data_IF_753415198392
#
_entry.id   IF_753415198392
#
_cell.length_a   1.000
_cell.length_b   1.000
_cell.length_c   1.000
_cell.angle_alpha   90.00
_cell.angle_beta   90.00
_cell.angle_gamma   90.00
#
_symmetry.space_group_name_H-M   'P 1'
#
loop_
_entity.id
_entity.type
_entity.pdbx_description
1 polymer ?
#
# COMPACT_ATOMS: atom_id res chain seq x y z
N UNK A 1 5.94 -132.15 24.64
CA UNK A 1 5.09 -130.44 24.70
C UNK A 1 5.61 -129.54 25.49
N UNK A 2 7.09 -129.15 25.48
CA UNK A 2 7.47 -128.27 24.15
C UNK A 2 6.05 -126.71 24.48
N UNK A 3 6.93 -125.79 24.59
CA UNK A 3 7.06 -124.16 24.10
C UNK A 3 6.01 -123.44 24.71
N UNK A 4 5.86 -122.59 25.43
CA UNK A 4 5.90 -121.45 25.78
C UNK A 4 5.78 -120.56 26.61
N UNK A 5 6.74 -120.46 27.52
CA UNK A 5 6.86 -119.81 28.84
C UNK A 5 8.01 -118.78 27.91
N UNK A 6 7.36 -118.05 27.58
CA UNK A 6 8.01 -116.24 27.27
C UNK A 6 6.56 -115.15 26.69
N UNK A 7 7.55 -113.93 27.21
CA UNK A 7 5.90 -113.03 26.97
C UNK A 7 4.88 -112.71 28.38
N UNK A 8 5.83 -113.06 29.43
CA UNK A 8 4.98 -111.99 30.99
C UNK A 8 6.08 -111.06 31.31
N UNK A 9 6.32 -110.15 31.08
CA UNK A 9 7.45 -109.09 31.49
C UNK A 9 7.17 -107.94 31.01
N UNK A 10 6.79 -107.42 30.04
CA UNK A 10 6.92 -106.37 29.33
C UNK A 10 5.89 -105.99 29.53
N UNK A 11 4.62 -105.27 30.67
CA UNK A 11 2.96 -104.94 30.27
C UNK A 11 3.18 -103.97 31.59
N UNK A 12 3.96 -104.13 32.71
CA UNK A 12 4.37 -103.16 33.49
C UNK A 12 5.15 -102.16 33.33
N UNK A 13 6.41 -102.50 32.65
CA UNK A 13 7.52 -101.39 32.50
C UNK A 13 6.63 -100.48 31.15
N UNK A 14 5.51 -100.31 30.51
CA UNK A 14 5.45 -99.92 29.87
C UNK A 14 4.26 -98.80 30.33
N UNK A 15 3.48 -99.21 31.20
CA UNK A 15 2.08 -98.36 32.02
C UNK A 15 3.30 -97.39 32.92
N UNK A 16 4.35 -97.42 33.39
CA UNK A 16 4.86 -96.61 34.25
C UNK A 16 5.71 -95.91 33.20
N UNK A 17 5.90 -96.13 32.30
CA UNK A 17 6.77 -94.88 30.69
C UNK A 17 5.32 -94.32 30.43
N UNK A 18 4.25 -94.67 30.13
CA UNK A 18 2.95 -94.03 29.31
C UNK A 18 2.17 -92.93 30.45
N UNK A 19 2.19 -93.37 31.95
CA UNK A 19 1.97 -92.57 33.22
C UNK A 19 2.47 -91.19 33.13
N UNK A 20 4.25 -91.60 32.98
CA UNK A 20 5.02 -90.60 32.98
C UNK A 20 5.23 -89.66 31.82
N UNK A 21 4.63 -89.97 30.39
CA UNK A 21 5.19 -89.50 29.62
C UNK A 21 3.63 -88.43 29.21
N UNK A 22 2.04 -88.94 30.04
CA UNK A 22 1.10 -88.50 30.09
C UNK A 22 1.24 -87.17 30.81
N UNK A 23 2.20 -87.23 32.01
CA UNK A 23 2.54 -86.29 33.13
C UNK A 23 3.13 -84.82 32.48
N UNK A 24 3.94 -85.53 31.47
CA UNK A 24 4.99 -84.51 31.12
C UNK A 24 4.56 -84.02 29.82
N UNK A 25 3.25 -84.28 29.13
CA UNK A 25 2.52 -83.88 28.02
C UNK A 25 1.58 -82.87 28.89
N UNK A 26 0.77 -83.01 29.93
CA UNK A 26 0.51 -82.85 30.77
C UNK A 26 0.94 -80.70 30.89
N UNK A 27 2.02 -81.58 31.56
CA UNK A 27 2.85 -80.37 31.99
C UNK A 27 3.28 -78.90 31.00
N UNK A 28 4.12 -80.09 29.71
CA UNK A 28 4.19 -79.25 28.80
C UNK A 28 2.73 -78.09 27.60
N UNK A 29 1.51 -78.78 28.09
CA UNK A 29 0.63 -77.80 27.70
C UNK A 29 0.24 -76.93 28.88
N UNK A 30 0.25 -77.26 30.34
CA UNK A 30 0.18 -76.23 31.00
C UNK A 30 1.09 -74.99 30.63
N UNK A 31 2.29 -75.28 30.54
CA UNK A 31 2.97 -74.19 30.60
C UNK A 31 2.97 -73.65 28.88
N UNK A 32 2.77 -74.22 27.94
CA UNK A 32 2.27 -73.80 27.08
C UNK A 32 1.13 -72.78 27.03
N UNK A 33 0.13 -73.42 27.31
CA UNK A 33 -1.38 -72.41 28.03
C UNK A 33 -0.79 -71.02 28.88
N UNK A 34 -0.09 -71.08 29.47
CA UNK A 34 0.59 -69.89 30.61
C UNK A 34 1.58 -68.92 29.45
N UNK A 35 2.95 -69.57 28.51
CA UNK A 35 3.09 -68.77 27.51
C UNK A 35 2.35 -67.97 26.75
N UNK A 36 1.03 -68.68 26.54
CA UNK A 36 0.05 -68.20 25.19
C UNK A 36 -0.59 -66.98 26.18
N UNK A 37 -0.68 -67.12 26.89
CA UNK A 37 -1.65 -66.28 28.25
C UNK A 37 -0.45 -65.18 28.08
N UNK A 38 0.26 -65.04 28.42
CA UNK A 38 1.62 -64.23 28.37
C UNK A 38 1.91 -63.37 27.34
N UNK A 39 2.03 -64.17 26.21
CA UNK A 39 1.95 -63.43 25.06
C UNK A 39 0.41 -62.63 24.68
N UNK A 40 -0.43 -63.34 25.07
CA UNK A 40 -1.90 -62.78 24.47
C UNK A 40 -1.89 -61.06 25.64
N UNK A 41 -1.46 -61.10 26.84
CA UNK A 41 -1.13 -60.03 27.62
C UNK A 41 -0.50 -59.22 27.44
N UNK A 42 1.07 -59.60 26.82
CA UNK A 42 1.94 -58.66 26.11
C UNK A 42 1.31 -57.53 24.30
N UNK A 43 0.62 -58.93 23.77
CA UNK A 43 0.15 -58.17 22.80
C UNK A 43 -1.40 -57.20 23.29
N UNK A 44 -2.16 -57.21 24.37
CA UNK A 44 -3.11 -56.14 24.56
C UNK A 44 -2.48 -55.13 25.20
N UNK A 45 -1.16 -55.14 26.11
CA UNK A 45 -0.23 -54.32 26.57
C UNK A 45 0.14 -53.77 25.12
N UNK A 46 1.07 -53.63 24.53
CA UNK A 46 1.08 -53.36 22.67
C UNK A 46 0.36 -52.05 22.16
N UNK A 47 -1.38 -53.44 22.05
CA UNK A 47 -2.17 -52.66 21.50
C UNK A 47 -2.70 -50.83 21.95
N UNK A 48 -2.53 -50.98 23.18
CA UNK A 48 -3.19 -50.34 24.16
C UNK A 48 -2.05 -49.30 24.12
N UNK A 49 -0.53 -49.20 24.08
CA UNK A 49 0.17 -48.14 24.04
C UNK A 49 0.06 -47.83 22.71
N UNK A 50 0.05 -48.56 21.77
CA UNK A 50 -0.08 -47.97 20.01
C UNK A 50 -1.46 -46.95 20.22
N UNK A 51 -2.56 -47.15 20.60
CA UNK A 51 -3.35 -46.48 20.70
C UNK A 51 -3.45 -44.79 21.74
N UNK A 52 -2.69 -45.01 22.81
CA UNK A 52 -2.36 -44.06 23.41
C UNK A 52 -0.68 -43.18 22.75
N UNK A 53 -0.09 -43.52 21.95
CA UNK A 53 0.43 -42.95 20.80
C UNK A 53 -0.37 -42.39 20.06
N UNK A 54 -1.43 -43.13 19.65
CA UNK A 54 -1.70 -42.67 18.79
C UNK A 54 -3.19 -41.38 18.81
N UNK A 55 -3.64 -41.33 20.22
CA UNK A 55 -4.26 -40.04 20.52
C UNK A 55 -2.90 -39.04 21.10
N UNK A 56 -2.20 -39.59 21.45
CA UNK A 56 -0.78 -38.46 21.55
C UNK A 56 -0.26 -37.88 20.07
N UNK A 57 -0.66 -38.50 19.43
CA UNK A 57 0.06 -38.04 17.97
C UNK A 57 -1.23 -36.91 17.60
N UNK A 58 -2.45 -37.22 17.57
CA UNK A 58 -3.80 -36.92 17.35
C UNK A 58 -3.81 -35.20 18.22
N UNK A 59 -3.44 -35.22 19.40
CA UNK A 59 -3.53 -34.09 20.21
C UNK A 59 -2.49 -33.37 19.78
N UNK A 60 -1.06 -33.63 19.88
CA UNK A 60 0.20 -32.79 18.98
C UNK A 60 -0.51 -32.04 18.05
N UNK A 61 -0.77 -32.92 16.43
CA UNK A 61 -1.76 -31.52 15.90
C UNK A 61 -2.67 -31.30 15.60
N UNK A 62 -3.49 -31.23 16.88
CA UNK A 62 -4.49 -30.33 16.81
C UNK A 62 -3.96 -29.53 17.53
N UNK A 63 -2.94 -29.23 18.80
CA UNK A 63 -2.06 -28.23 19.47
C UNK A 63 -1.17 -27.04 18.40
N UNK A 64 -0.64 -28.35 17.05
CA UNK A 64 0.21 -27.57 16.36
C UNK A 64 -0.68 -26.66 15.47
N UNK A 65 -2.10 -27.05 14.92
CA UNK A 65 -2.89 -26.32 14.35
C UNK A 65 -3.33 -25.27 15.04
N UNK A 66 -3.36 -25.60 16.14
CA UNK A 66 -4.20 -23.77 17.03
C UNK A 66 -2.71 -22.86 17.07
N UNK A 67 -1.67 -23.12 17.16
CA UNK A 67 -0.57 -22.92 17.27
C UNK A 67 0.02 -21.99 15.75
N UNK A 68 -0.39 -22.79 14.68
CA UNK A 68 -0.33 -22.46 13.72
C UNK A 68 -1.15 -21.35 13.15
N UNK A 69 -2.70 -21.24 13.84
CA UNK A 69 -3.95 -20.26 13.47
C UNK A 69 -3.68 -19.42 13.90
N UNK A 70 -2.91 -19.26 15.42
CA UNK A 70 -2.46 -18.13 16.34
C UNK A 70 -1.60 -16.84 15.78
N UNK A 71 -0.43 -17.72 15.39
CA UNK A 71 0.62 -17.40 14.25
C UNK A 71 -0.10 -16.62 13.28
N UNK A 72 -0.66 -17.22 12.59
CA UNK A 72 -1.00 -16.50 11.31
C UNK A 72 -2.35 -15.38 11.92
N UNK A 73 -2.83 -15.32 12.69
CA UNK A 73 -3.72 -14.40 13.38
C UNK A 73 -2.94 -13.05 13.99
N UNK A 74 -2.16 -13.73 14.55
CA UNK A 74 -0.70 -12.42 14.85
C UNK A 74 0.00 -12.11 13.43
N UNK A 75 -0.23 -12.41 12.55
CA UNK A 75 0.61 -11.77 11.49
C UNK A 75 -0.48 -10.68 10.44
N UNK A 76 -1.35 -11.28 10.81
CA UNK A 76 -2.42 -10.27 10.07
C UNK A 76 -2.78 -9.12 11.01
N UNK A 77 -2.93 -9.21 12.75
CA UNK A 77 -3.11 -8.52 13.23
C UNK A 77 -1.84 -7.05 12.79
N UNK A 78 -0.57 -7.95 13.14
CA UNK A 78 0.05 -6.70 12.66
C UNK A 78 -0.15 -6.47 11.22
N UNK A 79 -0.14 -6.72 9.80
CA UNK A 79 -0.52 -6.09 9.11
C UNK A 79 -1.31 -5.22 9.24
N UNK A 80 -2.53 -5.58 9.92
CA UNK A 80 -3.74 -4.29 10.37
C UNK A 80 -2.97 -2.98 10.56
N UNK A 81 -2.17 -3.50 11.70
CA UNK A 81 -1.39 -2.17 12.97
C UNK A 81 -0.87 -1.33 11.68
N UNK A 82 0.15 -1.89 10.81
CA UNK A 82 0.83 -1.51 9.80
C UNK A 82 0.08 -0.59 8.84
N UNK A 83 -1.51 -1.14 8.42
CA UNK A 83 -2.10 -0.66 7.78
C UNK A 83 -2.22 0.62 8.54
N UNK A 84 -3.14 0.79 9.61
CA UNK A 84 -3.33 1.80 10.19
C UNK A 84 -2.61 2.69 10.61
N UNK A 85 -1.38 2.52 10.92
CA UNK A 85 -0.59 3.39 10.75
C UNK A 85 0.14 4.20 9.53
N UNK A 86 0.22 3.44 8.63
CA UNK A 86 0.14 4.27 7.18
C UNK A 86 -1.01 5.51 6.68
N UNK A 87 -1.95 5.19 7.26
CA UNK A 87 -3.29 5.64 6.80
C UNK A 87 -3.47 6.61 8.14
N UNK A 88 -3.09 6.45 8.80
CA UNK A 88 -2.68 7.77 10.18
C UNK A 88 -2.18 8.92 9.37
N UNK A 89 -0.66 8.44 9.29
CA UNK A 89 0.36 9.11 8.46
C UNK A 89 -0.25 9.95 7.28
N UNK A 90 -0.63 9.39 6.35
CA UNK A 90 -1.31 10.01 5.09
C UNK A 90 -2.41 11.13 5.54
N UNK A 91 -3.18 10.60 6.87
CA UNK A 91 -4.47 11.51 7.14
C UNK A 91 -3.80 12.59 7.57
N UNK A 92 -2.52 12.38 8.45
CA UNK A 92 -1.92 13.41 9.07
C UNK A 92 -1.39 14.52 8.16
N UNK A 93 -0.51 14.05 6.87
CA UNK A 93 0.31 14.80 6.09
C UNK A 93 -0.91 15.96 4.87
N UNK A 94 -2.16 14.83 4.57
CA UNK A 94 -3.42 15.82 4.21
C UNK A 94 -3.58 16.23 5.19
N UNK A 95 -3.94 16.43 6.17
CA UNK A 95 -4.36 17.85 7.04
C UNK A 95 -3.48 18.90 7.18
N UNK A 96 -2.44 18.56 7.32
CA UNK A 96 -0.98 19.79 7.40
C UNK A 96 -1.02 20.57 6.02
N UNK A 97 -1.27 19.56 4.86
CA UNK A 97 -1.53 20.50 3.60
C UNK A 97 -2.70 21.24 3.50
N UNK A 98 -4.13 20.83 3.73
CA UNK A 98 -5.18 21.33 4.14
C UNK A 98 -4.85 22.43 4.68
N UNK A 99 -4.35 22.72 5.91
CA UNK A 99 -3.98 23.42 7.06
C UNK A 99 -3.27 24.69 6.17
N UNK A 100 -2.18 24.78 5.16
CA UNK A 100 -1.49 25.27 5.00
C UNK A 100 -2.16 26.22 3.66
N UNK A 101 -2.83 25.29 2.86
CA UNK A 101 -3.48 26.02 2.04
C UNK A 101 -5.01 27.15 2.83
N UNK A 102 -5.07 26.24 3.69
CA UNK A 102 -6.02 27.36 4.21
C UNK A 102 -5.65 28.70 5.00
N UNK A 103 -4.47 28.73 5.43
CA UNK A 103 -3.75 29.61 5.65
C UNK A 103 -3.43 30.43 4.94
N UNK A 104 -2.93 29.80 3.05
CA UNK A 104 -2.45 30.76 2.34
C UNK A 104 -3.90 31.62 1.76
N UNK A 105 -4.85 30.78 1.72
CA UNK A 105 -6.14 31.12 1.13
C UNK A 105 -6.65 32.62 2.38
N UNK A 106 -6.76 32.27 3.45
CA UNK A 106 -6.88 33.63 4.45
C UNK A 106 -6.37 34.71 4.57
N UNK A 107 -4.59 34.46 3.92
CA UNK A 107 -3.75 35.56 3.68
C UNK A 107 -3.69 36.65 2.53
N UNK A 108 -4.88 35.50 1.50
CA UNK A 108 -5.29 35.94 0.46
C UNK A 108 -6.78 36.78 0.65
N UNK A 109 -7.63 36.47 1.38
CA UNK A 109 -8.78 37.31 1.70
C UNK A 109 -8.61 38.31 2.15
N UNK A 110 -7.25 38.24 3.13
CA UNK A 110 -7.05 39.05 4.10
C UNK A 110 -6.30 40.63 3.53
N UNK A 111 -5.19 40.32 2.53
CA UNK A 111 -5.14 41.25 1.61
C UNK A 111 -6.07 41.66 0.24
N UNK A 112 -7.46 41.13 -0.08
CA UNK A 112 -8.43 41.29 -0.66
C UNK A 112 -8.99 42.35 0.20
N UNK A 113 -9.40 42.17 1.03
CA UNK A 113 -9.99 43.19 2.27
C UNK A 113 -9.85 44.11 2.33
N UNK A 114 -8.31 44.03 2.48
CA UNK A 114 -7.56 45.77 2.83
C UNK A 114 -7.09 46.38 1.34
N UNK A 115 -7.35 45.62 0.30
CA UNK A 115 -7.14 46.50 -1.01
C UNK A 115 -8.79 46.90 -1.63
N UNK A 116 -10.02 46.37 -1.07
CA UNK A 116 -11.36 46.44 -0.98
C UNK A 116 -11.44 47.90 -0.20
N UNK A 117 -10.84 47.88 1.19
CA UNK A 117 -10.74 49.15 2.25
C UNK A 117 -10.00 50.11 1.82
N UNK A 118 -9.08 49.71 0.51
CA UNK A 118 -8.45 51.51 -0.06
C UNK A 118 -9.02 51.46 -1.40
N UNK A 119 -10.32 51.09 -1.86
CA UNK A 119 -11.00 51.63 -3.11
C UNK A 119 -11.77 52.06 -2.24
N UNK A 120 -12.64 51.74 -1.33
CA UNK A 120 -13.79 52.50 -0.55
C UNK A 120 -13.05 53.91 -0.22
N UNK A 121 -12.36 54.17 1.00
CA UNK A 121 -11.54 55.20 0.73
C UNK A 121 -11.60 55.81 -0.25
N UNK A 122 -11.13 55.41 -1.33
CA UNK A 122 -10.55 56.64 -2.76
C UNK A 122 -11.93 56.99 -3.38
N UNK A 123 -12.73 55.65 -3.14
CA UNK A 123 -14.51 56.40 -3.56
C UNK A 123 -15.03 57.39 -2.58
N UNK A 124 -14.86 57.44 -1.38
CA UNK A 124 -15.14 58.39 -0.27
C UNK A 124 -14.70 59.50 -0.09
N UNK A 125 -13.12 59.57 -0.79
CA UNK A 125 -12.25 61.00 -1.70
C UNK A 125 -13.38 61.76 -2.74
N UNK A 126 -13.14 60.63 -3.84
CA UNK A 126 -13.56 60.97 -4.57
C UNK A 126 -15.07 61.53 -4.83
N UNK A 127 -15.91 61.05 -3.68
CA UNK A 127 -17.49 62.14 -3.61
C UNK A 127 -17.33 62.97 -2.72
N UNK A 128 -16.42 62.97 -1.71
CA UNK A 128 -16.07 64.00 -0.98
C UNK A 128 -15.80 65.70 -2.11
N UNK A 129 -14.84 65.12 -2.91
CA UNK A 129 -14.18 65.75 -4.01
C UNK A 129 -15.23 66.72 -4.80
N UNK A 130 -16.25 65.67 -5.47
CA UNK A 130 -17.41 65.91 -6.39
C UNK A 130 -18.88 66.76 -5.52
N UNK A 131 -18.71 66.64 -4.67
CA UNK A 131 -19.62 67.58 -3.57
C UNK A 131 -18.73 69.19 -3.70
N UNK A 132 -17.95 69.38 -3.72
CA UNK A 132 -16.99 70.03 -3.09
C UNK A 132 -17.20 71.25 -4.68
N UNK A 133 -16.72 70.96 -5.74
CA UNK A 133 -17.18 71.21 -6.57
C UNK A 133 -18.49 71.57 -6.96
N UNK A 134 -19.37 70.85 -6.66
CA UNK A 134 -20.88 70.74 -6.98
C UNK A 134 -21.61 71.90 -5.86
N UNK A 135 -21.26 72.19 -4.81
CA UNK A 135 -21.11 73.54 -3.98
C UNK A 135 -20.17 74.67 -4.56
N UNK A 136 -18.84 74.58 -5.15
CA UNK A 136 -18.36 75.84 -5.75
C UNK A 136 -18.85 75.69 -7.14
N UNK A 137 -19.64 75.20 -7.68
CA UNK A 137 -20.43 75.45 -9.16
C UNK A 137 -22.07 75.94 -8.29
N UNK A 138 -22.51 75.39 -7.47
CA UNK A 138 -23.61 76.22 -7.20
C UNK A 138 -23.50 77.71 -6.79
N UNK A 139 -22.22 78.02 -5.97
CA UNK A 139 -21.84 79.43 -5.85
C UNK A 139 -21.26 79.95 -6.63
N UNK A 140 -20.70 79.41 -7.92
CA UNK A 140 -20.74 80.58 -8.73
C UNK A 140 -21.75 80.94 -9.68
N UNK A 141 -23.04 79.65 -9.89
CA UNK A 141 -24.04 80.06 -10.29
C UNK A 141 -24.59 81.25 -9.79
N UNK A 142 -24.57 81.26 -8.17
CA UNK A 142 -25.11 82.51 -7.20
C UNK A 142 -24.41 83.71 -7.62
N UNK A 143 -23.46 83.75 -7.36
CA UNK A 143 -22.36 84.75 -7.99
C UNK A 143 -22.98 85.31 -9.35
N UNK A 144 -22.74 84.15 -10.45
CA UNK A 144 -23.00 84.88 -12.12
C UNK A 144 -24.35 85.39 -12.24
N UNK A 145 -25.84 84.82 -11.17
CA UNK A 145 -27.07 85.50 -11.02
C UNK A 145 -26.75 87.00 -10.66
N UNK A 146 -25.76 87.16 -9.27
CA UNK A 146 -25.46 88.32 -8.50
C UNK A 146 -24.59 89.22 -9.47
N UNK A 147 -23.75 88.43 -9.98
CA UNK A 147 -22.84 89.59 -10.86
C UNK A 147 -24.14 89.84 -12.03
N UNK A 148 -24.68 89.93 -12.42
CA UNK A 148 -26.27 90.21 -13.28
C UNK A 148 -26.73 91.33 -12.54
N UNK A 149 -26.66 91.26 -11.00
CA UNK A 149 -27.34 92.16 -10.51
C UNK A 149 -26.25 93.18 -10.15
N UNK A 150 -25.51 93.62 -9.93
CA UNK A 150 -24.41 94.26 -9.62
C UNK A 150 -22.83 94.47 -10.62
N UNK A 151 -22.82 93.87 -12.24
CA UNK A 151 -22.18 94.51 -13.15
C UNK A 151 -22.22 96.13 -13.43
N UNK A 152 -23.04 96.81 -12.78
CA UNK A 152 -22.18 98.33 -12.54
C UNK A 152 -21.91 98.15 -11.31
N UNK A 153 -20.38 98.42 -11.70
CA UNK A 153 -19.06 99.13 -11.03
C UNK A 153 -18.26 98.38 -10.16
N UNK A 154 -17.05 97.71 -10.81
CA UNK A 154 -15.97 98.02 -9.95
C UNK A 154 -14.71 97.67 -11.17
N UNK A 155 -13.69 98.83 -10.94
CA UNK A 155 -12.92 98.53 -11.85
C UNK A 155 -11.45 98.66 -10.81
N UNK A 156 -10.54 97.76 -11.25
CA UNK A 156 -9.22 97.73 -10.80
C UNK A 156 -8.71 97.53 -9.30
N UNK A 157 -7.96 96.36 -9.11
CA UNK A 157 -6.76 96.85 -8.36
C UNK A 157 -5.41 95.86 -8.48
N UNK A 158 -4.40 96.01 -8.70
CA UNK A 158 -3.16 95.44 -8.98
C UNK A 158 -2.44 95.21 -7.29
N UNK A 159 -1.77 94.64 -6.67
CA UNK A 159 -0.67 94.35 -5.66
C UNK A 159 -0.10 93.42 -5.42
N UNK A 160 0.44 92.98 -5.89
CA UNK A 160 2.49 93.59 -5.83
C UNK A 160 2.59 93.19 -4.19
N UNK A 161 3.01 92.35 -3.46
CA UNK A 161 3.78 92.52 -2.37
C UNK A 161 4.46 91.45 -2.09
N UNK A 162 6.00 91.72 -2.60
CA UNK A 162 7.26 91.64 -2.31
C UNK A 162 7.84 91.55 -0.95
N UNK A 163 7.73 90.41 -0.42
CA UNK A 163 8.69 90.39 0.76
C UNK A 163 9.54 89.09 1.15
N UNK A 164 10.91 89.32 0.77
CA UNK A 164 11.85 87.90 1.51
C UNK A 164 11.74 88.42 2.57
N UNK A 165 11.67 87.09 2.92
CA UNK A 165 12.23 86.34 4.47
C UNK A 165 12.99 84.95 4.19
N UNK A 166 13.89 84.50 4.48
CA UNK A 166 14.64 83.67 4.48
C UNK A 166 14.84 83.40 6.09
N UNK A 167 14.46 82.39 6.52
CA UNK A 167 15.40 81.44 7.15
C UNK A 167 14.75 80.70 8.30
N UNK A 168 15.42 79.12 8.02
CA UNK A 168 14.61 78.49 9.33
C UNK A 168 13.80 77.64 9.33
N UNK A 169 13.24 76.96 8.31
CA UNK A 169 12.59 75.75 8.53
C UNK A 169 12.84 74.60 7.46
N UNK A 170 13.89 73.98 8.72
CA UNK A 170 14.61 72.38 7.86
C UNK A 170 14.48 71.54 8.74
N UNK A 171 13.10 71.04 9.19
CA UNK A 171 12.65 69.92 10.30
C UNK A 171 11.52 69.67 9.71
N UNK A 172 11.10 68.91 8.70
CA UNK A 172 10.42 68.06 8.46
C UNK A 172 10.36 67.66 6.41
N UNK A 173 10.78 67.01 6.48
CA UNK A 173 11.07 66.22 5.35
C UNK A 173 9.72 65.26 4.86
N UNK A 174 8.63 65.47 5.81
CA UNK A 174 7.39 64.89 5.78
C UNK A 174 6.50 65.46 3.83
N UNK A 175 6.60 66.24 3.79
CA UNK A 175 6.35 67.01 2.41
C UNK A 175 6.69 66.13 1.33
N UNK A 176 8.04 65.80 0.53
CA UNK A 176 8.16 64.73 0.06
C UNK A 176 7.71 63.85 -0.02
N UNK A 177 6.65 63.55 1.00
CA UNK A 177 5.92 62.26 0.36
C UNK A 177 4.79 62.35 0.19
N UNK A 178 3.94 63.38 -0.23
CA UNK A 178 2.95 63.96 -0.55
C UNK A 178 2.42 63.22 -1.73
N UNK A 179 1.67 63.11 -2.54
CA UNK A 179 1.04 62.99 -3.47
C UNK A 179 0.86 63.67 -4.60
N UNK A 180 1.44 65.19 -4.14
CA UNK A 180 1.07 66.48 -5.14
C UNK A 180 1.64 66.71 -5.89
N UNK A 181 3.74 66.19 -5.56
CA UNK A 181 4.38 66.57 -6.26
C UNK A 181 5.43 65.52 -7.23
N UNK A 182 4.29 64.43 -7.56
CA UNK A 182 5.05 63.38 -8.68
C UNK A 182 5.68 64.22 -9.67
N UNK A 183 4.70 65.03 -10.28
CA UNK A 183 5.04 65.75 -11.95
C UNK A 183 6.21 66.61 -11.80
N UNK A 184 6.58 66.96 -11.07
CA UNK A 184 8.27 67.83 -11.12
C UNK A 184 8.66 66.92 -12.08
N UNK A 185 9.45 67.81 -12.89
CA UNK A 185 10.88 67.08 -13.28
C UNK A 185 11.90 66.87 -12.18
N UNK A 186 12.12 65.32 -11.92
CA UNK A 186 13.03 65.64 -11.47
C UNK A 186 14.47 66.41 -11.65
N UNK A 187 15.45 66.75 -10.62
CA UNK A 187 17.02 66.71 -11.03
C UNK A 187 17.44 65.70 -11.07
N UNK A 188 18.62 65.56 -12.08
CA UNK A 188 19.37 64.32 -12.37
C UNK A 188 19.68 63.61 -10.97
N UNK A 189 20.05 64.34 -10.29
CA UNK A 189 20.60 63.69 -8.81
C UNK A 189 19.28 63.61 -7.99
N UNK A 190 18.42 63.95 -8.17
CA UNK A 190 17.37 63.04 -7.05
C UNK A 190 16.57 62.07 -7.95
N UNK A 191 16.85 61.58 -9.49
CA UNK A 191 16.51 60.14 -10.33
C UNK A 191 17.65 59.50 -9.91
N UNK A 192 18.61 59.35 -9.80
CA UNK A 192 19.66 58.88 -9.09
C UNK A 192 19.17 58.42 -8.03
N UNK A 193 18.84 59.40 -6.71
CA UNK A 193 18.87 59.07 -5.51
C UNK A 193 17.40 57.94 -5.31
N UNK A 194 16.51 58.12 -5.77
CA UNK A 194 15.04 57.53 -6.04
C UNK A 194 15.75 56.02 -6.34
N UNK A 195 16.44 55.61 -7.67
CA UNK A 195 17.06 55.01 -8.20
C UNK A 195 17.32 54.06 -7.28
N UNK A 196 18.62 54.65 -6.72
CA UNK A 196 19.48 53.70 -5.26
C UNK A 196 18.57 53.63 -4.04
N UNK A 197 17.59 54.39 -3.63
CA UNK A 197 16.92 54.24 -2.88
C UNK A 197 15.55 53.07 -3.42
N UNK A 198 15.33 52.83 -4.66
CA UNK A 198 15.07 51.47 -4.98
C UNK A 198 15.37 50.11 -4.84
N UNK A 199 17.09 50.69 -5.42
CA UNK A 199 17.84 49.08 -4.99
C UNK A 199 17.88 49.16 -3.93
N UNK A 200 17.94 49.80 -2.88
CA UNK A 200 18.41 49.14 -1.30
C UNK A 200 17.60 48.62 -0.93
N UNK A 201 15.87 49.14 -0.90
CA UNK A 201 14.70 48.47 -1.30
C UNK A 201 14.74 46.90 -1.35
N UNK A 202 14.77 46.89 -2.62
CA UNK A 202 14.80 45.70 -3.25
C UNK A 202 15.92 44.74 -3.17
N UNK A 203 17.34 45.37 -2.29
CA UNK A 203 18.62 44.72 -1.94
C UNK A 203 18.01 44.29 -0.29
N UNK A 204 17.23 44.71 0.28
CA UNK A 204 16.54 44.78 1.89
C UNK A 204 15.58 43.44 1.72
N UNK A 205 14.77 43.63 0.37
CA UNK A 205 13.89 42.57 0.30
C UNK A 205 14.27 41.66 0.17
N UNK A 206 15.45 41.18 -0.90
CA UNK A 206 15.53 40.07 -1.23
C UNK A 206 16.64 39.83 0.11
N UNK A 207 17.50 40.48 0.81
CA UNK A 207 18.14 39.99 1.70
C UNK A 207 17.58 39.17 3.48
N UNK A 208 16.09 39.99 3.12
CA UNK A 208 14.96 38.69 4.29
C UNK A 208 14.53 37.71 3.51
N UNK A 209 14.47 37.63 1.99
CA UNK A 209 14.50 36.35 1.42
C UNK A 209 15.22 35.06 1.79
N UNK A 210 16.15 35.79 1.34
CA UNK A 210 17.71 34.75 1.42
C UNK A 210 17.98 34.79 2.84
N UNK A 211 17.47 35.31 3.85
CA UNK A 211 17.45 34.92 5.00
C UNK A 211 16.60 33.63 5.97
N UNK A 212 15.30 34.14 5.51
CA UNK A 212 14.01 33.00 5.61
C UNK A 212 15.02 31.50 4.45
N UNK A 213 15.28 32.21 3.50
CA UNK A 213 15.92 30.43 2.73
C UNK A 213 16.73 30.21 3.31
N UNK A 214 17.65 30.25 4.17
CA UNK A 214 18.71 29.63 4.76
C UNK A 214 18.40 29.33 6.09
N UNK A 215 17.12 29.83 6.98
CA UNK A 215 16.56 29.45 8.27
C UNK A 215 15.84 28.17 7.64
N UNK A 216 15.16 27.88 6.49
CA UNK A 216 14.44 26.79 6.11
C UNK A 216 15.78 25.75 5.41
N UNK A 217 16.58 25.92 4.82
CA UNK A 217 17.44 24.96 4.82
C UNK A 217 18.27 24.78 6.04
N UNK A 218 18.40 25.13 6.76
CA UNK A 218 19.46 24.82 7.98
C UNK A 218 18.20 23.76 9.19
N UNK A 219 17.02 23.75 8.88
CA UNK A 219 16.30 23.14 9.49
C UNK A 219 16.16 22.15 8.74
N UNK A 220 16.15 21.96 7.67
CA UNK A 220 16.27 20.94 6.60
C UNK A 220 17.42 20.18 6.75
N UNK A 221 18.58 20.67 7.13
CA UNK A 221 19.93 19.71 7.54
C UNK A 221 19.70 19.52 9.05
N UNK A 222 19.40 20.04 9.79
CA UNK A 222 19.11 19.27 11.17
C UNK A 222 18.34 18.12 11.38
N UNK A 223 17.07 18.10 10.48
CA UNK A 223 16.36 17.50 10.45
C UNK A 223 17.11 15.71 9.68
N UNK A 224 17.78 16.15 8.11
CA UNK A 224 18.21 15.03 7.85
C UNK A 224 19.65 14.57 9.02
N UNK A 225 20.24 15.10 9.87
CA UNK A 225 21.40 14.94 10.32
C UNK A 225 20.82 13.93 11.45
N UNK A 226 19.52 14.57 11.91
CA UNK A 226 18.75 13.65 12.80
C UNK A 226 17.91 12.36 12.30
N UNK A 227 17.97 12.31 11.09
CA UNK A 227 17.12 10.98 10.28
C UNK A 227 19.13 10.06 9.52
N UNK A 228 20.12 10.23 9.71
CA UNK A 228 20.87 9.70 9.51
C UNK A 228 21.47 9.19 10.93
N UNK A 229 21.73 10.16 11.56
CA UNK A 229 21.83 9.64 13.29
C UNK A 229 21.14 8.38 13.75
N UNK A 230 19.68 8.20 13.12
CA UNK A 230 18.60 7.45 13.14
C UNK A 230 19.52 6.05 12.34
N UNK A 231 19.27 6.40 11.32
CA UNK A 231 19.88 5.12 10.19
C UNK A 231 21.18 4.64 10.84
N UNK A 232 22.66 5.24 11.15
CA UNK A 232 23.54 4.66 11.65
C UNK A 232 23.11 4.35 13.07
N UNK A 233 22.26 4.26 13.84
CA UNK A 233 22.38 3.57 15.05
C UNK A 233 21.35 2.41 14.56
N UNK A 234 20.40 2.37 13.79
CA UNK A 234 19.75 1.26 13.32
C UNK A 234 20.64 0.21 12.51
N UNK A 235 21.75 0.78 11.48
CA UNK A 235 23.02 -0.27 10.76
C UNK A 235 23.79 -0.90 12.43
N UNK A 236 24.34 0.05 13.10
CA UNK A 236 24.93 -0.48 14.23
C UNK A 236 24.14 -1.47 15.21
N UNK A 237 22.88 -1.34 15.11
CA UNK A 237 22.09 -2.69 15.92
C UNK A 237 21.89 -3.50 15.06
N UNK A 238 22.05 -3.77 13.63
CA UNK A 238 21.80 -4.84 12.83
C UNK A 238 23.06 -5.45 12.66
N UNK A 239 24.24 -4.60 12.76
CA UNK A 239 25.46 -5.21 12.82
C UNK A 239 25.81 -6.22 14.26
N UNK A 240 25.38 -5.10 15.29
CA UNK A 240 25.28 -6.55 16.58
C UNK A 240 24.74 -7.19 16.10
N UNK A 241 23.47 -7.60 16.24
CA UNK A 241 22.46 -8.71 15.98
C UNK A 241 23.42 -9.45 15.13
N UNK A 242 23.92 -9.40 13.63
CA UNK A 242 24.94 -10.31 12.78
C UNK A 242 26.46 -10.32 13.40
N UNK A 243 26.74 -10.04 14.02
CA UNK A 243 27.86 -10.77 15.16
C UNK A 243 27.49 -11.85 16.18
N UNK A 244 26.34 -11.28 16.90
CA UNK A 244 26.15 -12.46 18.05
C UNK A 244 25.35 -13.79 16.84
N UNK A 245 24.43 -13.45 15.94
CA UNK A 245 24.59 -14.61 14.84
C UNK A 245 25.83 -15.54 14.24
N UNK A 246 26.99 -14.67 14.14
CA UNK A 246 27.91 -15.49 13.47
C UNK A 246 28.58 -16.21 14.90
N UNK A 247 28.57 -15.78 16.73
CA UNK A 247 29.05 -16.20 17.54
C UNK A 247 28.10 -17.56 17.73
N UNK A 248 26.60 -17.50 17.77
CA UNK A 248 25.87 -18.58 17.73
C UNK A 248 26.14 -20.00 16.38
N UNK A 249 26.27 -19.25 15.34
CA UNK A 249 26.61 -20.50 14.58
C UNK A 249 27.94 -20.90 14.70
N UNK A 250 29.25 -20.00 15.05
CA UNK A 250 30.28 -20.51 15.30
C UNK A 250 29.78 -21.22 16.82
N UNK A 251 29.08 -21.39 18.02
CA UNK A 251 29.04 -21.96 19.01
C UNK A 251 28.47 -23.62 18.53
N UNK A 252 27.56 -23.33 17.41
CA UNK A 252 26.51 -24.54 17.08
C UNK A 252 27.63 -25.60 16.28
N UNK A 253 28.69 -25.20 15.63
CA UNK A 253 29.39 -25.71 14.45
C UNK A 253 30.38 -26.85 15.54
N UNK A 254 31.10 -25.70 17.13
CA UNK A 254 31.78 -26.19 17.69
C UNK A 254 31.05 -27.39 18.77
N UNK A 255 29.67 -27.49 18.86
CA UNK A 255 28.71 -28.23 19.90
C UNK A 255 29.02 -29.52 18.65
N UNK A 256 28.58 -29.50 17.50
CA UNK A 256 28.01 -29.82 16.57
C UNK A 256 29.89 -31.20 16.08
N UNK A 257 30.98 -30.71 15.95
CA UNK A 257 32.21 -31.37 16.11
C UNK A 257 32.63 -32.15 17.28
N UNK A 258 31.98 -31.40 18.28
CA UNK A 258 32.18 -32.13 19.83
C UNK A 258 31.24 -33.40 20.62
N UNK A 259 30.18 -32.98 19.58
CA UNK A 259 28.86 -34.69 19.94
C UNK A 259 29.59 -35.31 18.65
N UNK A 260 29.96 -35.08 17.62
CA UNK A 260 30.75 -36.46 16.79
C UNK A 260 32.13 -37.23 17.43
N UNK A 261 33.11 -35.87 18.18
CA UNK A 261 33.95 -36.76 18.60
C UNK A 261 33.33 -37.49 20.51
N UNK A 262 32.52 -37.22 20.74
CA UNK A 262 32.02 -37.56 21.99
C UNK A 262 30.99 -38.95 21.56
N UNK A 263 30.71 -39.27 20.06
CA UNK A 263 30.24 -40.34 19.50
C UNK A 263 31.50 -41.19 19.32
N UNK A 264 32.02 -41.07 18.59
CA UNK A 264 33.45 -41.74 18.52
C UNK A 264 34.40 -41.85 20.14
N UNK A 265 34.56 -41.60 20.89
CA UNK A 265 34.82 -41.74 21.90
C UNK A 265 33.84 -42.66 22.66
N UNK A 266 32.52 -42.75 22.98
CA UNK A 266 31.82 -43.86 23.20
C UNK A 266 31.77 -45.18 22.23
N UNK A 267 31.82 -44.96 20.97
CA UNK A 267 32.32 -46.16 20.16
C UNK A 267 33.58 -46.87 20.92
N UNK A 268 34.78 -45.98 21.08
CA UNK A 268 36.35 -46.82 21.18
C UNK A 268 35.69 -47.62 22.85
N UNK A 269 34.79 -46.57 23.31
CA UNK A 269 34.55 -47.91 25.04
C UNK A 269 33.57 -48.87 24.82
N UNK A 270 32.93 -48.86 23.53
CA UNK A 270 32.06 -49.86 23.36
C UNK A 270 32.84 -51.57 22.88
N UNK A 271 33.94 -51.73 22.76
CA UNK A 271 35.02 -52.49 22.30
C UNK A 271 35.30 -53.57 23.70
N UNK A 272 34.00 -53.73 24.09
CA UNK A 272 33.37 -55.36 25.09
C UNK A 272 32.62 -55.10 25.03
N UNK A 273 31.76 -55.71 24.05
CA UNK A 273 30.77 -57.00 24.04
C UNK A 273 29.89 -57.08 22.25
N UNK A 274 30.25 -58.54 22.10
CA UNK A 274 29.53 -59.03 21.10
C UNK A 274 27.85 -58.61 21.57
N UNK A 275 27.69 -58.53 20.55
CA UNK A 275 26.00 -59.42 19.63
C UNK A 275 25.87 -58.41 18.28
N UNK A 276 25.95 -59.71 16.97
CA UNK A 276 26.07 -59.59 15.87
C UNK A 276 24.36 -60.22 15.73
N UNK A 277 23.66 -59.40 15.34
CA UNK A 277 22.55 -59.78 14.51
C UNK A 277 22.20 -59.33 13.22
N UNK A 278 22.17 -59.49 11.87
CA UNK A 278 20.87 -59.54 11.13
C UNK A 278 20.65 -58.63 9.98
N UNK A 279 21.95 -58.23 9.07
CA UNK A 279 21.68 -57.50 8.08
C UNK A 279 19.97 -57.13 7.10
N UNK A 280 19.72 -56.15 6.55
CA UNK A 280 19.28 -55.92 5.60
C UNK A 280 19.46 -54.46 4.60
N UNK A 281 19.72 -54.92 3.40
CA UNK A 281 20.27 -54.02 2.16
C UNK A 281 18.70 -53.21 1.28
N UNK A 282 18.54 -51.93 2.96
CA UNK A 282 17.51 -51.37 2.41
C UNK A 282 17.85 -49.99 2.26
N UNK A 283 18.86 -49.61 3.26
CA UNK A 283 19.19 -48.49 3.64
C UNK A 283 20.08 -47.62 2.31
N UNK A 284 20.15 -47.67 1.56
CA UNK A 284 21.16 -47.22 0.33
C UNK A 284 20.65 -46.47 -1.00
N UNK A 285 19.31 -45.75 -0.61
CA UNK A 285 18.42 -45.33 -1.42
C UNK A 285 18.04 -43.62 -0.89
N UNK A 286 18.22 -42.94 0.38
CA UNK A 286 17.72 -41.99 1.06
C UNK A 286 18.97 -41.26 1.15
N UNK A 287 19.94 -41.02 -0.03
CA UNK A 287 20.28 -39.49 0.03
C UNK A 287 19.27 -38.49 -0.87
N UNK A 288 18.67 -38.49 0.11
CA UNK A 288 17.62 -37.02 -0.53
C UNK A 288 18.22 -35.92 -0.66
N UNK A 289 18.50 -35.50 -1.67
CA UNK A 289 18.71 -33.70 -2.60
C UNK A 289 18.38 -33.01 -1.94
N UNK A 290 18.07 -32.30 -1.26
CA UNK A 290 17.31 -30.89 -0.94
C UNK A 290 16.94 -30.23 -1.94
N UNK A 291 16.20 -30.36 -2.95
CA UNK A 291 15.79 -29.76 -4.28
C UNK A 291 14.16 -29.78 -4.01
N UNK A 292 13.78 -28.69 -3.64
CA UNK A 292 11.98 -28.67 -3.27
C UNK A 292 11.37 -28.63 -4.53
N UNK A 293 11.03 -29.74 -5.18
CA UNK A 293 9.82 -29.87 -6.10
C UNK A 293 9.04 -30.02 -5.28
N UNK A 294 8.01 -28.96 -6.55
CA UNK A 294 7.22 -27.83 -6.08
C UNK A 294 5.69 -28.71 -6.51
N UNK A 295 5.70 -29.97 -6.13
CA UNK A 295 3.89 -30.92 -5.83
C UNK A 295 3.29 -29.82 -5.45
N UNK A 296 2.96 -28.62 -5.51
CA UNK A 296 1.48 -28.00 -5.35
C UNK A 296 0.49 -28.03 -6.71
N UNK A 297 -0.50 -28.87 -6.98
CA UNK A 297 -1.59 -28.94 -7.65
C UNK A 297 -2.43 -27.95 -8.05
N UNK A 298 -1.53 -26.39 -8.11
CA UNK A 298 -2.14 -25.48 -8.01
C UNK A 298 -3.77 -25.36 -9.18
N UNK A 299 -4.98 -25.43 -8.87
CA UNK A 299 -6.28 -24.95 -9.57
C UNK A 299 -6.24 -23.62 -10.51
N UNK A 300 -6.84 -23.19 -11.78
CA UNK A 300 -7.02 -22.54 -12.01
C UNK A 300 -8.55 -22.21 -12.10
N UNK A 301 -8.88 -20.96 -11.71
CA UNK A 301 -10.09 -20.67 -11.69
C UNK A 301 -10.63 -19.37 -12.45
N UNK A 302 -11.38 -19.41 -13.74
CA UNK A 302 -11.38 -18.33 -14.46
C UNK A 302 -12.74 -17.36 -13.68
N UNK A 303 -12.35 -16.29 -13.22
CA UNK A 303 -13.86 -15.11 -12.53
C UNK A 303 -14.70 -14.86 -13.95
N UNK A 304 -16.00 -14.03 -13.30
CA UNK A 304 -16.87 -13.27 -14.81
C UNK A 304 -16.27 -12.63 -15.34
N UNK A 305 -15.43 -11.84 -14.19
CA UNK A 305 -14.84 -10.39 -14.81
C UNK A 305 -13.67 -10.31 -15.90
N UNK A 306 -13.39 -11.84 -17.11
CA UNK A 306 -12.27 -12.71 -17.74
C UNK A 306 -10.86 -12.42 -16.93
N UNK A 307 -10.55 -12.38 -15.47
CA UNK A 307 -9.38 -12.50 -15.11
C UNK A 307 -9.41 -13.93 -14.15
N UNK A 308 -8.10 -14.35 -14.48
CA UNK A 308 -7.84 -15.72 -14.16
C UNK A 308 -6.76 -15.75 -13.00
N UNK A 309 -7.72 -16.65 -11.75
CA UNK A 309 -6.39 -16.72 -10.43
C UNK A 309 -5.84 -17.85 -10.34
N UNK A 310 -4.86 -18.49 -9.79
CA UNK A 310 -3.94 -19.26 -9.45
C UNK A 310 -3.85 -19.34 -8.40
N UNK A 311 -3.90 -20.50 -7.29
CA UNK A 311 -3.91 -20.84 -6.56
C UNK A 311 -4.10 -22.39 -5.63
N UNK A 312 -3.64 -22.43 -4.81
CA UNK A 312 -3.50 -23.72 -4.28
C UNK A 312 -5.20 -24.53 -3.96
N UNK A 313 -5.47 -25.80 -3.87
CA UNK A 313 -6.69 -26.04 -3.87
C UNK A 313 -7.58 -26.21 -2.58
N UNK A 314 -6.91 -25.34 -1.59
CA UNK A 314 -7.47 -25.69 -0.42
C UNK A 314 -7.79 -23.98 -0.49
N UNK A 315 -7.28 -23.05 -0.91
CA UNK A 315 -7.14 -21.93 -0.73
C UNK A 315 -8.65 -20.99 -1.80
N UNK A 316 -9.10 -21.72 -2.84
CA UNK A 316 -9.86 -21.90 -3.58
C UNK A 316 -11.32 -21.93 -3.45
N UNK A 317 -11.34 -22.99 -2.39
CA UNK A 317 -12.81 -23.54 -1.70
C UNK A 317 -13.38 -22.35 -0.77
N UNK A 318 -12.33 -21.37 0.20
CA UNK A 318 -12.84 -20.43 0.32
C UNK A 318 -13.57 -19.16 0.01
N UNK A 319 -12.97 -18.96 -1.33
CA UNK A 319 -13.24 -17.49 -2.27
C UNK A 319 -14.66 -17.75 -3.35
N UNK A 320 -15.10 -19.39 -3.49
CA UNK A 320 -15.74 -19.43 -4.19
C UNK A 320 -17.07 -20.48 -3.78
N UNK A 321 -17.58 -18.89 -2.74
CA UNK A 321 -19.32 -19.64 -2.93
C UNK A 321 -20.10 -19.51 -3.94
N UNK A 322 -20.03 -18.63 -4.77
CA UNK A 322 -20.66 -18.05 -6.26
C UNK A 322 -20.13 -18.77 -7.77
N UNK A 323 -18.83 -19.56 -7.55
CA UNK A 323 -18.50 -19.84 -9.12
C UNK A 323 -19.15 -21.44 -9.15
N UNK A 324 -20.11 -21.79 -10.54
CA UNK A 324 -20.58 -22.86 -10.91
C UNK A 324 -19.06 -23.92 -10.89
N UNK A 325 -19.45 -24.83 -10.33
CA UNK A 325 -18.53 -26.15 -11.02
C UNK A 325 -18.12 -26.80 -11.89
N UNK A 326 -17.33 -26.77 -12.58
CA UNK A 326 -17.18 -27.09 -14.07
C UNK A 326 -16.33 -28.75 -13.91
N UNK A 327 -17.57 -29.70 -13.99
CA UNK A 327 -17.57 -31.30 -13.92
C UNK A 327 -15.89 -31.45 -14.69
N UNK A 328 -15.33 -32.32 -14.18
CA UNK A 328 -14.43 -33.42 -15.11
C UNK A 328 -14.90 -33.31 -16.70
N UNK A 329 -14.06 -33.34 -17.42
CA UNK A 329 -13.65 -33.47 -18.59
C UNK A 329 -12.03 -34.03 -19.19
N UNK A 330 -11.82 -35.19 -18.91
CA UNK A 330 -10.50 -35.32 -19.57
C UNK A 330 -8.94 -35.04 -19.79
N UNK A 331 -8.20 -35.69 -18.56
CA UNK A 331 -6.78 -35.04 -18.67
C UNK A 331 -5.86 -35.51 -19.76
N UNK A 332 -5.90 -34.89 -21.18
CA UNK A 332 -5.50 -35.71 -22.19
C UNK A 332 -5.46 -34.84 -23.55
N UNK A 333 -5.96 -33.29 -23.19
CA UNK A 333 -5.61 -32.29 -24.31
C UNK A 333 -5.29 -31.38 -23.60
N UNK A 334 -4.16 -30.54 -24.12
CA UNK A 334 -4.01 -29.04 -23.99
C UNK A 334 -2.46 -28.95 -23.23
N UNK A 335 -1.42 -29.19 -23.10
CA UNK A 335 -0.38 -28.83 -22.83
C UNK A 335 -0.84 -27.02 -23.23
N UNK A 336 0.52 -26.40 -22.24
CA UNK A 336 -0.32 -24.64 -21.68
C UNK A 336 0.42 -24.28 -23.29
N UNK A 337 1.24 -24.85 -24.14
CA UNK A 337 1.91 -24.42 -25.47
C UNK A 337 1.15 -25.18 -26.36
N UNK A 338 0.31 -26.17 -26.57
CA UNK A 338 -0.76 -26.26 -27.68
C UNK A 338 -1.95 -25.25 -27.49
N UNK A 339 -2.05 -24.73 -26.68
CA UNK A 339 -3.15 -23.70 -26.29
C UNK A 339 -2.62 -22.32 -26.73
N UNK A 340 -1.38 -22.23 -26.48
CA UNK A 340 -0.47 -20.80 -27.03
C UNK A 340 -0.24 -20.84 -28.13
N UNK A 341 -0.05 -22.01 -28.74
CA UNK A 341 -0.20 -22.09 -30.19
C UNK A 341 -1.42 -21.71 -31.21
N UNK A 342 -2.25 -22.52 -30.32
CA UNK A 342 -3.89 -22.37 -31.43
C UNK A 342 -3.84 -20.65 -30.86
N UNK A 343 -4.07 -20.18 -30.09
CA UNK A 343 -3.97 -18.71 -29.38
C UNK A 343 -3.05 -17.71 -30.81
N UNK A 344 -1.79 -18.15 -30.50
CA UNK A 344 -0.92 -17.32 -31.39
C UNK A 344 -1.08 -17.29 -32.99
N UNK A 345 -1.80 -18.69 -33.21
CA UNK A 345 -1.94 -19.01 -34.83
C UNK A 345 -3.51 -18.06 -35.10
N UNK A 346 -4.42 -18.30 -34.34
CA UNK A 346 -5.70 -17.26 -34.38
C UNK A 346 -5.25 -15.77 -34.13
N UNK A 347 -4.19 -15.41 -33.98
CA UNK A 347 -3.86 -14.30 -33.15
C UNK A 347 -3.18 -14.22 -34.85
N UNK A 348 -2.49 -15.02 -35.64
CA UNK A 348 -2.04 -14.93 -36.78
C UNK A 348 -3.04 -14.28 -38.17
N UNK A 349 -3.89 -15.83 -38.25
CA UNK A 349 -5.33 -15.19 -39.21
C UNK A 349 -6.18 -14.09 -39.02
N UNK A 350 -6.05 -14.01 -37.94
CA UNK A 350 -6.81 -12.57 -37.37
C UNK A 350 -6.08 -11.05 -37.99
N UNK A 351 -4.68 -10.91 -37.67
CA UNK A 351 -3.73 -10.22 -38.58
C UNK A 351 -3.70 -10.40 -39.91
N UNK A 352 -3.55 -11.31 -40.50
CA UNK A 352 -3.48 -11.49 -41.91
C UNK A 352 -4.80 -11.30 -42.53
N UNK A 353 -5.63 -11.57 -41.53
CA UNK A 353 -7.46 -10.91 -42.18
C UNK A 353 -7.60 -9.79 -42.53
N UNK A 354 -6.81 -8.98 -41.32
CA UNK A 354 -6.58 -7.61 -40.54
C UNK A 354 -5.70 -6.83 -42.22
N UNK A 355 -4.57 -7.28 -42.53
CA UNK A 355 -3.95 -6.83 -43.77
C UNK A 355 -4.13 -7.28 -45.13
N UNK A 356 -4.99 -8.48 -45.51
CA UNK A 356 -5.91 -8.63 -46.38
C UNK A 356 -7.39 -7.61 -46.53
N UNK A 357 -8.01 -7.29 -45.73
CA UNK A 357 -9.04 -6.37 -45.77
C UNK A 357 -8.32 -4.84 -45.65
N UNK A 358 -7.03 -4.64 -45.53
CA UNK A 358 -6.44 -3.50 -45.54
C UNK A 358 -6.06 -3.02 -46.90
N UNK A 359 -5.91 -4.20 -47.97
CA UNK A 359 -5.30 -4.56 -48.87
C UNK A 359 -6.64 -4.49 -49.79
N UNK A 360 -8.00 -5.30 -49.50
CA UNK A 360 -8.60 -4.88 -50.06
C UNK A 360 -9.38 -2.90 -50.11
N UNK A 361 -9.30 -2.81 -48.96
CA UNK A 361 -9.79 -1.38 -48.49
C UNK A 361 -9.16 -0.36 -49.49
N UNK A 362 -7.56 -0.60 -49.72
CA UNK A 362 -7.01 0.52 -50.38
C UNK A 362 -6.98 0.17 -51.77
N UNK A 363 -8.46 -0.92 -53.33
CA UNK A 363 -8.87 -0.94 -53.73
C UNK A 363 -9.61 -0.21 -54.42
N UNK A 364 -10.71 0.02 -52.84
CA UNK A 364 -11.96 0.59 -53.04
C UNK A 364 -11.93 2.41 -53.04
N UNK A 365 -11.12 2.56 -52.06
CA UNK A 365 -10.98 4.14 -51.59
C UNK A 365 -10.19 5.06 -52.01
N UNK A 366 -9.29 4.68 -53.43
CA UNK A 366 -8.64 6.20 -54.20
C UNK A 366 -9.24 6.81 -55.20
N UNK A 367 -9.68 7.86 -54.42
CA UNK A 367 -10.04 8.83 -55.09
C UNK A 367 -11.27 10.01 -54.46
N UNK A 368 -11.17 10.28 -53.34
CA UNK A 368 -11.71 11.58 -53.04
C UNK A 368 -11.44 11.69 -51.30
N UNK A 369 -11.03 12.99 -50.77
CA UNK A 369 -11.33 13.69 -49.32
C UNK A 369 -10.12 13.31 -48.93
N UNK A 370 -9.23 13.85 -49.48
CA UNK A 370 -8.08 14.17 -48.42
C UNK A 370 -8.78 15.56 -48.78
N UNK A 371 -8.29 16.17 -47.64
CA UNK A 371 -8.42 18.03 -47.42
C UNK A 371 -9.87 17.71 -46.36
N UNK A 372 -9.56 18.64 -45.37
CA UNK A 372 -10.44 19.36 -44.20
C UNK A 372 -10.74 18.77 -43.35
N UNK A 373 -10.58 18.81 -42.26
CA UNK A 373 -11.07 19.62 -41.11
C UNK A 373 -10.23 19.28 -39.67
N UNK A 374 -9.66 20.55 -39.13
CA UNK A 374 -9.26 20.65 -37.65
C UNK A 374 -10.51 21.46 -37.04
N UNK A 375 -10.47 20.73 -36.11
CA UNK A 375 -11.42 21.93 -35.26
C UNK A 375 -13.31 21.89 -35.11
N UNK A 376 -13.60 21.12 -34.02
CA UNK A 376 -15.21 21.35 -33.96
C UNK A 376 -15.00 20.66 -32.09
N UNK A 377 -15.23 21.97 -31.59
CA UNK A 377 -15.27 21.72 -30.37
C UNK A 377 -16.96 21.56 -30.29
N UNK A 378 -17.49 21.08 -29.12
CA UNK A 378 -18.93 21.25 -28.75
C UNK A 378 -20.12 19.73 -29.34
N UNK A 379 -20.54 19.57 -28.89
CA UNK A 379 -22.07 18.81 -28.82
C UNK A 379 -22.46 17.83 -29.41
N UNK A 380 -22.29 16.81 -29.44
CA UNK A 380 -23.00 15.66 -30.27
C UNK A 380 -23.24 14.12 -29.33
N UNK A 381 -22.85 14.19 -28.15
CA UNK A 381 -23.20 12.86 -27.39
C UNK A 381 -24.41 12.86 -26.54
N UNK A 382 -25.45 13.90 -27.34
CA UNK A 382 -26.89 13.47 -26.69
C UNK A 382 -27.84 12.67 -27.67
N UNK A 383 -27.97 11.76 -27.97
CA UNK A 383 -29.19 11.22 -29.05
C UNK A 383 -28.50 10.12 -29.69
N UNK A 384 -27.78 8.87 -28.71
CA UNK A 384 -27.78 8.03 -29.53
C UNK A 384 -28.69 7.30 -28.36
N UNK A 385 -30.24 7.25 -28.99
CA UNK A 385 -31.31 6.50 -28.71
C UNK A 385 -31.16 4.89 -29.20
N UNK A 386 -31.48 3.96 -28.23
CA UNK A 386 -32.18 2.66 -29.12
C UNK A 386 -30.60 1.78 -29.39
N UNK A 387 -29.88 1.19 -28.32
CA UNK A 387 -29.39 -0.19 -28.62
C UNK A 387 -30.09 -0.93 -27.41
N UNK A 388 -30.56 -2.18 -27.60
CA UNK A 388 -32.02 -2.58 -26.66
C UNK A 388 -31.18 -3.71 -25.72
N UNK A 389 -32.30 -3.92 -24.47
CA UNK A 389 -32.33 -4.96 -24.14
C UNK A 389 -30.85 -5.61 -22.55
N UNK A 390 -31.82 -5.51 -21.54
CA UNK A 390 -32.35 -6.13 -20.64
C UNK A 390 -31.14 -7.03 -19.78
N UNK A 391 -30.80 -5.69 -18.91
CA UNK A 391 -29.94 -6.41 -17.60
C UNK A 391 -30.92 -5.70 -16.35
N UNK A 392 -31.34 -5.69 -15.25
CA UNK A 392 -32.39 -5.25 -14.35
C UNK A 392 -31.51 -4.75 -13.49
N UNK A 393 -30.49 -4.21 -13.87
CA UNK A 393 -29.34 -3.57 -12.57
C UNK A 393 -28.98 -2.16 -13.12
N UNK A 394 -29.66 -1.09 -12.52
CA UNK A 394 -29.71 0.62 -12.78
C UNK A 394 -28.59 0.25 -12.13
N UNK A 395 -26.83 0.45 -12.37
CA UNK A 395 -25.63 1.00 -11.52
C UNK A 395 -26.11 2.14 -10.44
N UNK A 396 -25.75 1.71 -9.12
CA UNK A 396 -26.17 2.30 -8.13
C UNK A 396 -25.69 4.11 -8.20
N UNK A 397 -24.96 4.15 -9.23
CA UNK A 397 -24.61 5.91 -9.13
C UNK A 397 -25.67 6.34 -9.70
N UNK A 398 -26.59 5.69 -10.66
CA UNK A 398 -27.75 6.35 -10.83
C UNK A 398 -28.93 6.58 -10.46
N UNK A 399 -29.02 5.79 -9.42
CA UNK A 399 -29.80 5.99 -8.44
C UNK A 399 -29.00 6.69 -7.53
N UNK A 400 -28.44 7.33 -7.23
CA UNK A 400 -28.07 8.52 -6.43
C UNK A 400 -28.29 9.41 -7.28
N UNK A 401 -27.86 9.53 -8.36
CA UNK A 401 -28.42 10.46 -9.42
C UNK A 401 -29.55 11.57 -9.10
N UNK A 402 -30.57 10.26 -8.62
CA UNK A 402 -31.69 10.20 -9.25
C UNK A 402 -32.57 11.19 -7.64
N UNK A 403 -31.84 10.42 -6.66
CA UNK A 403 -32.21 11.26 -5.43
C UNK A 403 -31.56 12.74 -5.55
N UNK A 404 -30.98 12.74 -5.71
CA UNK A 404 -30.19 13.96 -6.21
C UNK A 404 -30.59 15.03 -6.54
N UNK A 405 -31.43 14.59 -7.55
CA UNK A 405 -32.40 15.51 -8.32
C UNK A 405 -33.34 15.79 -8.07
N UNK A 406 -34.00 14.62 -7.49
CA UNK A 406 -35.82 14.91 -6.80
C UNK A 406 -35.00 15.59 -5.66
N UNK A 407 -33.68 15.72 -4.74
CA UNK A 407 -34.12 16.53 -3.30
C UNK A 407 -33.59 17.85 -4.14
N UNK A 408 -32.98 18.07 -4.74
CA UNK A 408 -32.30 20.08 -5.75
C UNK A 408 -34.15 20.08 -6.45
N UNK A 409 -34.97 19.58 -6.62
CA UNK A 409 -36.10 19.55 -7.45
C UNK A 409 -37.35 20.47 -5.90
N UNK A 410 -37.05 19.23 -5.09
CA UNK A 410 -37.57 19.82 -4.10
C UNK A 410 -37.67 20.95 -3.23
N UNK A 411 -35.87 21.11 -2.84
CA UNK A 411 -35.15 22.58 -2.47
C UNK A 411 -35.39 23.49 -3.10
N UNK A 412 -35.93 23.49 -4.51
CA UNK A 412 -36.48 24.63 -5.70
C UNK A 412 -37.92 25.05 -5.64
N UNK A 413 -38.63 24.26 -4.87
CA UNK A 413 -40.52 24.23 -4.45
C UNK A 413 -40.33 25.05 -3.59
N UNK A 414 -39.97 24.75 -2.64
CA UNK A 414 -39.42 25.29 -0.70
C UNK A 414 -39.00 27.06 -1.09
#
# INVERSE_FOLDING_TARGET
MASSEYYCAGGQERTFDEEWYEQNLELAAELGKALLEKNRELESQVNQLQNIIHDQHVEIQSLKHQVEAMRTMTETRNRIYEEVDRTAQDLENTNKKMLMESRADKQKLENQSALIYQLEEKIDDLEKKLETLKTDETKLNGKVTEMRRTSSLNRLSLSDTKHQNSAYCFDNLAWTRLDEFRNIPLTPYELEIRKLQDSLHHLKTQQTIDRRKYEVLDVECSVLMEENQILENKVKALEAKLSEAIMVQYELEQTYINQYQQKISSLSVSNAREDMRTSDPRILHEIEHDCPELRSEGKAVKLDSGSSLYSSKESLNKVATDAKEIHERDETSLSILDELDVQYQALFAKYQALTQNKSKSKEGETRQQLAHKEVQTLLHITLSKDFGQDTNTIPPYKALFKDIFATLQKSRRE
#
